data_IF_865727564530
#
_entry.id   IF_865727564530
#
_cell.length_a   1.000
_cell.length_b   1.000
_cell.length_c   1.000
_cell.angle_alpha   90.00
_cell.angle_beta   90.00
_cell.angle_gamma   90.00
#
_symmetry.space_group_name_H-M   'P 1'
#
loop_
_entity.id
_entity.type
_entity.pdbx_description
1 polymer ?
#
# COMPACT_ATOMS: atom_id res chain seq x y z
N UNK A 1 6.59 -19.45 11.27
CA UNK A 1 5.41 -19.92 10.94
C UNK A 1 4.60 -20.41 12.28
N UNK A 2 5.07 -21.50 13.12
CA UNK A 2 4.59 -21.45 14.28
C UNK A 2 4.32 -20.57 15.29
N UNK A 3 5.57 -20.12 15.73
CA UNK A 3 5.78 -18.14 16.28
C UNK A 3 4.92 -17.75 16.21
N UNK A 4 4.61 -17.60 14.37
CA UNK A 4 3.63 -16.39 13.78
C UNK A 4 2.52 -17.02 14.02
N UNK A 5 1.85 -17.80 13.40
CA UNK A 5 0.07 -18.64 14.22
C UNK A 5 0.00 -18.63 16.15
N UNK A 6 1.05 -18.69 16.33
CA UNK A 6 0.50 -17.97 18.21
C UNK A 6 0.45 -16.81 18.48
N UNK A 7 1.66 -15.64 17.63
CA UNK A 7 1.45 -14.82 17.64
C UNK A 7 0.17 -14.04 17.21
N UNK A 8 -0.51 -14.44 16.09
CA UNK A 8 -1.69 -14.21 15.79
C UNK A 8 -2.96 -14.87 16.86
N UNK A 9 -2.75 -16.00 17.67
CA UNK A 9 -3.71 -16.47 18.32
C UNK A 9 -3.73 -15.85 19.75
N UNK A 10 -3.03 -15.12 19.73
CA UNK A 10 -2.44 -14.49 21.41
C UNK A 10 -3.16 -12.65 20.87
N UNK A 11 -3.57 -12.40 20.01
CA UNK A 11 -4.19 -11.29 19.85
C UNK A 11 -5.56 -11.69 19.97
N UNK A 12 -6.31 -12.51 20.02
CA UNK A 12 -7.41 -12.77 20.79
C UNK A 12 -8.37 -12.55 19.64
N UNK A 13 -8.51 -12.11 18.24
CA UNK A 13 -8.74 -11.85 16.93
C UNK A 13 -9.51 -13.04 16.99
N UNK A 14 -10.73 -13.21 15.94
CA UNK A 14 -11.63 -14.06 15.94
C UNK A 14 -12.55 -14.07 15.16
N UNK A 15 -13.79 -14.64 14.98
CA UNK A 15 -14.82 -14.61 14.55
C UNK A 15 -15.65 -13.31 15.82
N UNK A 16 -16.99 -12.88 15.12
CA UNK A 16 -17.83 -11.84 15.40
C UNK A 16 -18.95 -12.21 15.41
N UNK A 17 -20.01 -12.18 16.25
CA UNK A 17 -21.37 -12.50 15.54
C UNK A 17 -22.03 -10.74 15.02
N UNK A 18 -22.60 -10.90 13.97
CA UNK A 18 -23.19 -9.23 13.73
C UNK A 18 -24.47 -9.73 13.17
N UNK A 19 -25.56 -8.88 13.39
CA UNK A 19 -27.05 -8.97 12.11
C UNK A 19 -26.75 -8.67 11.15
N UNK A 20 -27.33 -9.74 10.36
CA UNK A 20 -26.77 -9.73 8.73
C UNK A 20 -27.91 -8.59 8.08
N UNK A 21 -29.01 -8.79 9.19
CA UNK A 21 -30.22 -8.19 8.81
C UNK A 21 -30.42 -6.37 8.50
N UNK A 22 -29.47 -6.44 9.64
CA UNK A 22 -29.39 -5.06 10.39
C UNK A 22 -28.80 -3.55 9.06
N UNK A 23 -29.74 -2.69 9.24
CA UNK A 23 -29.05 -1.62 8.21
C UNK A 23 -28.10 -1.04 8.31
N UNK A 24 -27.15 -0.34 6.99
CA UNK A 24 -25.90 0.11 6.55
C UNK A 24 -25.52 0.56 8.13
N UNK A 25 -26.14 1.78 8.68
CA UNK A 25 -25.91 2.22 9.86
C UNK A 25 -25.42 1.71 11.41
N UNK A 26 -26.90 0.30 11.22
CA UNK A 26 -26.47 -0.48 12.23
C UNK A 26 -25.30 -1.45 12.58
N UNK A 27 -25.48 -2.00 11.27
CA UNK A 27 -24.40 -2.96 10.77
C UNK A 27 -22.78 -2.37 11.42
N UNK A 28 -22.63 -1.09 10.43
CA UNK A 28 -21.54 -0.38 10.89
C UNK A 28 -20.98 0.06 12.47
N UNK A 29 -22.10 0.21 12.67
CA UNK A 29 -22.18 0.37 14.30
C UNK A 29 -21.81 -0.93 15.19
N UNK A 30 -22.50 -2.09 14.54
CA UNK A 30 -21.60 -3.02 15.17
C UNK A 30 -20.40 -3.42 14.61
N UNK A 31 -19.77 -3.44 13.82
CA UNK A 31 -18.58 -3.95 13.43
C UNK A 31 -18.08 -2.60 14.40
N UNK A 32 -17.73 -1.10 14.07
CA UNK A 32 -16.92 -0.70 15.26
C UNK A 32 -16.71 -1.03 16.66
N UNK A 33 -17.99 -1.43 17.28
CA UNK A 33 -18.12 -2.25 18.48
C UNK A 33 -17.06 -3.29 18.58
N UNK A 34 -17.23 -4.50 18.00
CA UNK A 34 -16.70 -5.67 17.63
C UNK A 34 -15.19 -5.08 17.26
N UNK A 35 -14.65 -4.03 16.83
CA UNK A 35 -13.75 -3.69 15.38
C UNK A 35 -11.95 -4.46 16.31
N UNK A 36 -11.76 -4.87 17.60
CA UNK A 36 -10.75 -5.37 18.28
C UNK A 36 -11.17 -7.17 18.41
N UNK A 37 -12.32 -7.73 17.54
CA UNK A 37 -12.53 -9.24 18.02
C UNK A 37 -12.26 -9.45 16.85
N UNK A 38 -12.78 -8.90 15.60
CA UNK A 38 -12.84 -8.99 14.47
C UNK A 38 -11.35 -9.30 13.75
N UNK A 39 -11.04 -10.29 12.96
CA UNK A 39 -9.77 -11.14 12.96
C UNK A 39 -10.04 -11.86 11.43
N UNK A 40 -8.84 -12.38 10.70
CA UNK A 40 -9.13 -13.33 9.66
C UNK A 40 -9.57 -14.48 9.87
N UNK A 41 -10.24 -15.40 9.49
CA UNK A 41 -10.47 -16.73 9.52
C UNK A 41 -9.73 -17.88 9.72
N UNK A 42 -8.75 -17.97 8.92
CA UNK A 42 -7.40 -18.60 8.91
C UNK A 42 -5.86 -17.70 10.03
N UNK A 43 -5.86 -18.22 11.01
CA UNK A 43 -4.56 -17.55 11.50
C UNK A 43 -3.12 -17.71 10.70
N UNK A 44 -3.01 -18.61 10.23
CA UNK A 44 -2.00 -19.01 8.71
C UNK A 44 -2.21 -17.82 7.68
N UNK A 45 -2.89 -17.48 7.43
CA UNK A 45 -3.29 -16.03 6.12
C UNK A 45 -3.55 -14.47 6.52
N UNK A 46 -3.65 -14.83 8.06
CA UNK A 46 -3.59 -13.94 9.22
C UNK A 46 -1.91 -13.30 9.46
N UNK A 47 -1.26 -14.01 9.64
CA UNK A 47 0.27 -14.24 9.89
C UNK A 47 0.90 -13.92 8.25
N UNK A 48 0.66 -14.40 7.32
CA UNK A 48 1.23 -13.75 6.02
C UNK A 48 0.95 -12.69 5.30
N UNK A 49 -0.38 -12.47 5.84
CA UNK A 49 -0.66 -11.15 5.43
C UNK A 49 -0.42 -9.93 6.28
N UNK A 50 -0.24 -9.86 7.31
CA UNK A 50 0.46 -9.31 8.11
C UNK A 50 2.41 -9.18 7.96
N UNK A 51 2.79 -10.34 7.69
CA UNK A 51 4.14 -10.14 6.84
C UNK A 51 4.35 -9.26 5.34
N UNK A 52 3.37 -9.78 4.65
CA UNK A 52 3.86 -9.22 3.56
C UNK A 52 3.33 -7.69 3.23
N UNK A 53 1.95 -7.21 3.88
CA UNK A 53 1.11 -5.72 3.58
C UNK A 53 1.79 -4.86 5.04
N UNK A 54 2.83 -5.85 5.54
CA UNK A 54 2.95 -4.38 6.48
C UNK A 54 3.40 -3.09 6.18
N UNK A 55 4.07 -2.98 4.54
CA UNK A 55 4.40 -2.17 4.32
C UNK A 55 3.51 -0.95 3.53
N UNK A 56 2.17 -1.50 3.68
CA UNK A 56 1.04 -0.70 3.06
C UNK A 56 0.89 0.30 4.45
N UNK A 57 1.32 -0.02 5.46
CA UNK A 57 0.82 0.71 6.86
C UNK A 57 1.86 2.03 6.76
N UNK A 58 1.30 3.27 7.53
CA UNK A 58 2.02 4.15 7.71
C UNK A 58 2.61 4.06 8.39
N UNK A 59 3.88 4.76 8.20
CA UNK A 59 5.49 4.75 8.88
C UNK A 59 5.06 4.71 10.77
N UNK A 60 4.69 5.39 10.98
CA UNK A 60 3.55 5.77 12.52
C UNK A 60 2.57 4.25 12.58
N UNK A 61 2.41 3.63 12.04
CA UNK A 61 1.44 2.29 12.41
C UNK A 61 2.37 1.02 11.99
N UNK A 62 3.07 0.97 11.62
CA UNK A 62 4.09 0.03 11.29
C UNK A 62 4.17 -0.45 13.40
N UNK A 63 4.70 0.37 14.04
CA UNK A 63 4.94 -0.06 15.03
C UNK A 63 6.34 -0.23 16.00
N UNK A 64 6.54 -0.23 17.39
CA UNK A 64 7.69 -0.83 17.96
C UNK A 64 7.30 -2.41 17.91
N UNK A 65 5.84 -2.54 17.87
CA UNK A 65 6.02 -4.41 18.68
C UNK A 65 6.27 -5.36 17.43
N UNK A 66 5.66 -6.51 16.85
CA UNK A 66 5.39 -7.48 16.36
C UNK A 66 4.82 -6.69 15.08
N UNK A 67 5.37 -7.31 14.22
CA UNK A 67 4.33 -7.26 12.77
C UNK A 67 3.09 -7.67 12.45
N UNK A 68 2.80 -8.56 13.18
CA UNK A 68 1.11 -9.06 13.11
C UNK A 68 0.56 -8.15 14.41
N UNK A 69 1.18 -7.52 15.61
CA UNK A 69 0.36 -6.72 16.00
C UNK A 69 -0.03 -5.31 15.51
N UNK A 70 1.06 -5.00 14.79
CA UNK A 70 1.19 -3.62 14.30
C UNK A 70 -0.10 -3.82 13.03
N UNK A 71 -0.13 -4.72 12.45
CA UNK A 71 -0.96 -4.71 11.04
C UNK A 71 -2.89 -4.98 11.46
N UNK A 72 -2.85 -5.91 12.90
CA UNK A 72 -4.42 -5.93 13.48
C UNK A 72 -4.72 -4.85 14.06
N UNK A 73 -3.78 -4.32 14.38
CA UNK A 73 -4.31 -2.76 15.27
C UNK A 73 -4.60 -1.64 14.31
N UNK A 74 -3.78 -1.56 13.31
CA UNK A 74 -4.22 -0.76 12.40
C UNK A 74 -5.58 -1.13 11.50
N UNK A 75 -5.69 -2.69 11.41
CA UNK A 75 -6.85 -3.10 10.78
C UNK A 75 -8.35 -2.67 11.54
N UNK A 76 -8.18 -2.99 13.01
CA UNK A 76 -9.31 -2.51 14.15
C UNK A 76 -9.05 -1.26 14.26
N UNK A 77 -8.47 -0.18 14.24
CA UNK A 77 -8.59 1.23 14.32
C UNK A 77 -8.93 1.47 12.54
N UNK A 78 -9.15 0.90 11.27
CA UNK A 78 -9.73 0.87 10.04
C UNK A 78 -10.89 0.63 10.23
N UNK A 79 -11.44 -0.63 10.86
CA UNK A 79 -13.05 -1.28 11.55
C UNK A 79 -13.58 0.24 12.12
N UNK A 80 -12.85 0.88 13.11
CA UNK A 80 -13.50 1.93 14.20
C UNK A 80 -13.64 2.96 13.43
N UNK A 81 -13.02 3.72 12.92
CA UNK A 81 -12.60 5.29 12.55
C UNK A 81 -13.07 5.40 10.79
N UNK A 82 -12.91 4.19 10.03
CA UNK A 82 -13.61 3.91 8.37
C UNK A 82 -14.77 4.80 8.27
N UNK A 83 -15.12 5.08 6.97
CA UNK A 83 -16.23 5.19 6.84
C UNK A 83 -16.72 4.29 6.02
N UNK A 84 -17.77 4.19 5.57
CA UNK A 84 -18.61 2.38 4.98
C UNK A 84 -18.39 3.56 3.36
N UNK A 85 -17.22 2.45 2.20
CA UNK A 85 -17.78 2.80 1.45
C UNK A 85 -18.51 1.83 0.54
N UNK A 86 -18.27 0.53 0.92
CA UNK A 86 -18.93 -0.61 0.18
C UNK A 86 -19.78 -1.42 0.96
N UNK A 87 -21.04 -1.45 0.46
CA UNK A 87 -21.73 -2.42 1.79
C UNK A 87 -22.91 -3.26 -0.06
N UNK A 88 -22.52 -4.59 -0.19
CA UNK A 88 -23.21 -5.41 -1.05
C UNK A 88 -24.10 -6.71 -0.58
N UNK A 89 -24.78 -7.35 -1.38
CA UNK A 89 -24.99 -9.08 -0.54
C UNK A 89 -24.90 -9.63 -1.70
N UNK A 90 -24.16 -10.66 -1.77
CA UNK A 90 -23.88 -11.73 -2.85
C UNK A 90 -25.05 -12.49 -2.47
N UNK A 91 -25.38 -13.35 -3.94
CA UNK A 91 -25.95 -14.32 -3.40
C UNK A 91 -26.59 -15.31 -3.46
N UNK A 92 -25.50 -15.74 -2.47
CA UNK A 92 -25.10 -16.78 -1.25
C UNK A 92 -25.60 -16.14 0.09
N UNK A 93 -26.28 -15.00 0.14
CA UNK A 93 -26.51 -14.42 1.62
C UNK A 93 -25.38 -13.96 1.84
N UNK A 94 -24.13 -13.94 1.69
CA UNK A 94 -22.77 -13.00 1.74
C UNK A 94 -22.83 -11.64 1.86
N UNK A 95 -22.43 -10.55 3.01
CA UNK A 95 -22.59 -9.73 3.14
C UNK A 95 -20.84 -9.09 3.12
N UNK A 96 -20.45 -8.17 1.99
CA UNK A 96 -19.15 -8.00 2.32
C UNK A 96 -19.24 -6.12 2.34
N UNK A 97 -18.37 -5.94 3.41
CA UNK A 97 -18.36 -4.36 3.79
C UNK A 97 -17.43 -4.12 4.14
N UNK A 98 -16.90 -2.68 3.18
CA UNK A 98 -15.72 -2.35 2.97
C UNK A 98 -15.59 -0.95 4.16
N UNK A 99 -14.87 -0.72 4.72
CA UNK A 99 -14.29 0.38 5.49
C UNK A 99 -12.97 0.59 5.09
N UNK A 100 -12.90 2.49 4.41
CA UNK A 100 -11.64 3.20 4.34
C UNK A 100 -11.65 4.48 5.59
N UNK A 101 -10.52 4.73 6.21
CA UNK A 101 -9.98 5.75 6.54
C UNK A 101 -8.34 6.21 5.49
N UNK A 102 -8.31 7.38 5.90
CA UNK A 102 -7.04 7.79 5.35
C UNK A 102 -6.04 8.70 6.49
N UNK A 103 -5.53 7.63 6.70
CA UNK A 103 -3.90 7.86 7.43
C UNK A 103 -2.39 8.91 7.44
N UNK A 104 -2.11 9.57 8.07
CA UNK A 104 -0.83 10.07 7.44
C UNK A 104 0.38 9.38 7.17
N UNK A 105 0.87 9.37 6.34
CA UNK A 105 1.86 9.06 6.06
C UNK A 105 3.28 9.68 6.41
N UNK A 106 3.43 10.84 6.15
CA UNK A 106 3.94 11.98 6.32
C UNK A 106 3.00 13.55 6.67
N UNK A 107 3.53 14.49 6.95
CA UNK A 107 2.73 15.80 6.89
C UNK A 107 2.48 15.81 5.58
N UNK A 108 3.05 15.17 4.50
CA UNK A 108 2.63 15.95 2.78
C UNK A 108 2.07 14.67 2.41
N UNK A 109 2.21 13.69 2.79
CA UNK A 109 1.42 12.33 2.16
C UNK A 109 0.62 11.51 2.91
N UNK A 110 -1.01 11.10 2.54
CA UNK A 110 -1.76 10.72 3.16
C UNK A 110 -1.81 9.15 2.16
N UNK A 111 -2.11 8.10 2.73
CA UNK A 111 -2.53 6.67 2.39
C UNK A 111 -3.95 6.26 2.69
N UNK A 112 -5.13 6.06 2.18
CA UNK A 112 -6.12 5.13 2.32
C UNK A 112 -6.17 3.75 2.63
N UNK A 113 -6.25 3.34 4.17
CA UNK A 113 -6.45 1.73 4.41
C UNK A 113 -7.74 1.82 4.30
N UNK A 114 -7.97 0.00 3.51
CA UNK A 114 -9.23 -0.69 3.43
C UNK A 114 -9.34 -1.48 4.64
N UNK A 115 -10.55 -2.00 4.93
CA UNK A 115 -10.76 -3.32 5.92
C UNK A 115 -12.14 -3.67 5.45
N UNK A 116 -12.05 -4.83 4.56
CA UNK A 116 -13.33 -5.31 3.94
C UNK A 116 -13.39 -6.56 4.92
N UNK A 117 -15.04 -6.37 5.39
CA UNK A 117 -15.33 -7.59 6.28
C UNK A 117 -16.25 -8.44 5.62
N UNK A 118 -16.17 -9.62 5.94
CA UNK A 118 -17.46 -10.83 4.89
C UNK A 118 -18.20 -11.20 6.14
N UNK A 119 -19.19 -10.58 6.11
CA UNK A 119 -20.46 -11.78 6.87
C UNK A 119 -21.34 -12.59 6.46
N UNK A 120 -21.50 -13.42 6.79
CA UNK A 120 -22.23 -14.85 6.22
C UNK A 120 -23.64 -14.53 6.80
N UNK A 121 -24.84 -15.14 5.94
CA UNK A 121 -26.26 -15.51 6.31
C UNK A 121 -26.66 -15.90 7.75
N UNK A 122 -25.53 -16.41 8.24
CA UNK A 122 -25.40 -16.90 10.14
C UNK A 122 -25.24 -15.87 10.96
N UNK A 123 -24.48 -14.62 10.89
CA UNK A 123 -24.03 -13.62 11.15
C UNK A 123 -22.71 -13.70 11.78
N UNK A 124 -21.84 -14.47 11.10
CA UNK A 124 -20.40 -14.99 11.57
C UNK A 124 -19.40 -14.07 10.37
N UNK A 125 -18.78 -13.62 11.47
CA UNK A 125 -18.37 -11.90 10.69
C UNK A 125 -16.49 -12.22 10.55
N UNK A 126 -15.95 -12.00 9.70
CA UNK A 126 -14.67 -11.75 9.64
C UNK A 126 -13.91 -11.01 8.94
N UNK A 127 -12.46 -10.93 9.18
CA UNK A 127 -11.54 -9.80 8.51
C UNK A 127 -11.14 -10.36 7.05
N UNK A 128 -11.67 -10.31 5.85
CA UNK A 128 -11.38 -10.52 4.72
C UNK A 128 -9.84 -10.15 3.99
N UNK A 129 -9.73 -8.93 3.71
CA UNK A 129 -8.50 -8.29 3.83
C UNK A 129 -8.33 -6.82 4.40
N UNK A 130 -7.37 -6.47 4.21
CA UNK A 130 -6.62 -5.47 4.90
C UNK A 130 -5.40 -4.91 4.38
N UNK A 131 -5.67 -3.38 3.99
CA UNK A 131 -4.21 -2.71 3.38
C UNK A 131 -4.32 -1.82 2.58
N UNK A 132 -3.77 -1.56 1.38
CA UNK A 132 -4.88 -1.02 0.50
C UNK A 132 -5.88 -1.46 -0.45
N UNK A 133 -6.93 -0.24 -1.02
CA UNK A 133 -7.90 -0.77 -1.81
C UNK A 133 -7.58 -1.53 -3.04
N UNK A 134 -7.81 -2.85 -2.65
CA UNK A 134 -7.74 -3.45 -3.82
C UNK A 134 -8.19 -3.67 -5.28
N UNK A 135 -9.03 -2.81 -5.20
CA UNK A 135 -9.92 -1.85 -5.98
C UNK A 135 -10.37 -0.52 -6.09
N UNK A 136 -9.23 0.36 -6.14
CA UNK A 136 -9.30 2.04 -6.07
C UNK A 136 -10.36 2.85 -6.82
N UNK A 137 -11.13 3.20 -6.76
CA UNK A 137 -11.81 4.35 -7.72
C UNK A 137 -11.56 5.72 -7.07
N UNK A 138 -10.24 5.68 -6.40
CA UNK A 138 -9.49 7.04 -6.44
C UNK A 138 -7.72 6.65 -5.59
N UNK A 139 -7.02 8.06 -6.04
CA UNK A 139 -5.83 7.51 -5.12
C UNK A 139 -5.29 7.01 -4.00
N UNK A 140 -4.97 6.08 -4.04
CA UNK A 140 -4.69 5.45 -2.25
C UNK A 140 -3.87 6.18 -1.43
N UNK A 141 -2.69 6.59 -2.47
CA UNK A 141 -1.73 8.12 -1.97
C UNK A 141 -2.02 9.53 -2.39
N UNK A 142 -2.40 10.42 -1.69
CA UNK A 142 -2.76 11.50 -1.87
C UNK A 142 -1.55 12.52 -1.23
N UNK A 143 -0.93 13.58 -2.45
CA UNK A 143 0.53 14.32 -1.96
C UNK A 143 -0.23 15.47 -2.02
N UNK A 144 -0.08 16.19 -0.68
CA UNK A 144 -0.40 18.04 -0.38
C UNK A 144 1.16 18.62 -0.05
N UNK A 145 2.06 19.26 -0.64
CA UNK A 145 3.01 20.12 -0.75
C UNK A 145 3.69 20.68 -1.83
N UNK A 146 4.76 21.33 -1.64
CA UNK A 146 5.86 21.83 -2.77
C UNK A 146 6.98 20.86 -2.88
N UNK A 147 7.20 20.77 -4.26
CA UNK A 147 8.41 20.03 -4.00
C UNK A 147 9.50 20.01 -3.27
N UNK A 148 9.76 21.26 -3.00
CA UNK A 148 10.96 21.41 -1.74
C UNK A 148 11.07 21.10 -0.41
N UNK A 149 9.10 20.74 0.04
CA UNK A 149 9.08 20.07 1.05
C UNK A 149 9.27 18.68 1.19
N UNK A 150 8.70 17.88 -0.04
CA UNK A 150 9.56 16.77 -0.82
C UNK A 150 10.42 16.42 -0.55
N UNK A 151 11.65 16.99 -1.24
CA UNK A 151 13.08 17.16 -1.22
C UNK A 151 13.55 17.44 0.38
N UNK A 152 13.22 18.22 0.80
CA UNK A 152 13.23 18.72 2.41
C UNK A 152 13.80 16.99 2.75
N UNK A 153 11.97 16.43 3.09
CA UNK A 153 11.82 15.29 4.08
C UNK A 153 12.31 14.26 3.39
N UNK A 154 12.51 13.94 2.29
CA UNK A 154 13.11 12.84 1.51
C UNK A 154 14.51 12.67 2.20
N UNK A 155 15.70 13.86 1.93
CA UNK A 155 16.71 14.30 2.66
C UNK A 155 16.94 14.15 3.92
N UNK A 156 15.99 14.40 4.93
CA UNK A 156 15.65 13.99 6.11
C UNK A 156 15.79 13.32 6.80
N UNK A 157 14.89 11.82 5.99
CA UNK A 157 14.35 10.71 5.65
C UNK A 157 15.79 9.49 5.76
N UNK A 158 16.65 10.24 5.05
CA UNK A 158 17.61 9.89 4.20
C UNK A 158 18.97 9.57 5.27
N UNK A 159 18.77 10.61 6.07
CA UNK A 159 19.62 10.37 6.99
C UNK A 159 19.42 9.82 8.47
N UNK A 160 18.05 9.17 8.36
CA UNK A 160 17.97 8.10 9.66
C UNK A 160 17.75 6.52 9.23
N UNK A 161 18.66 5.89 9.58
CA UNK A 161 18.67 4.32 9.75
C UNK A 161 17.50 3.67 9.89
N UNK A 162 16.95 3.99 10.42
CA UNK A 162 15.26 3.41 10.83
C UNK A 162 14.15 3.88 9.90
N UNK A 163 14.76 4.95 9.02
CA UNK A 163 13.44 5.22 7.80
C UNK A 163 13.50 4.44 6.93
N UNK A 164 12.41 3.73 6.32
CA UNK A 164 12.97 2.79 5.15
C UNK A 164 12.74 3.43 4.39
N UNK A 165 13.54 3.05 3.04
CA UNK A 165 13.57 3.72 2.10
C UNK A 165 12.46 3.98 0.74
N UNK A 166 11.30 2.98 0.94
CA UNK A 166 10.54 2.78 0.22
C UNK A 166 9.23 4.20 0.79
N UNK A 167 9.42 4.90 1.91
CA UNK A 167 8.71 6.34 2.01
C UNK A 167 9.25 7.18 1.43
N UNK A 168 11.04 7.46 1.56
CA UNK A 168 11.84 7.89 0.42
C UNK A 168 11.33 8.04 -0.69
N UNK A 169 11.55 6.82 -1.43
CA UNK A 169 10.93 6.65 -2.72
C UNK A 169 9.77 7.43 -3.37
N UNK A 170 8.89 7.32 -2.03
CA UNK A 170 7.60 7.57 -2.11
C UNK A 170 7.16 9.60 -2.13
N UNK A 171 8.09 10.03 -1.07
CA UNK A 171 8.16 11.01 -1.05
C UNK A 171 9.23 11.67 -2.54
N UNK A 172 9.78 11.27 -3.15
CA UNK A 172 10.76 11.49 -3.83
C UNK A 172 9.85 11.53 -5.37
N UNK A 173 8.99 10.69 -5.60
CA UNK A 173 8.13 10.66 -6.53
C UNK A 173 6.77 11.52 -6.25
N UNK A 174 6.46 12.15 -4.90
CA UNK A 174 5.79 13.14 -4.39
C UNK A 174 6.26 14.36 -5.42
N UNK A 175 7.26 14.49 -5.46
CA UNK A 175 7.84 16.10 -5.83
C UNK A 175 7.90 15.85 -7.55
N UNK A 176 7.94 14.89 -7.90
CA UNK A 176 8.09 14.61 -9.70
C UNK A 176 6.43 14.89 -9.83
N UNK A 177 5.98 14.68 -9.12
CA UNK A 177 4.50 14.63 -9.52
C UNK A 177 3.43 16.03 -9.13
N UNK A 178 4.76 17.04 -8.66
CA UNK A 178 4.57 18.44 -8.61
C UNK A 178 5.54 19.03 -9.53
N UNK A 179 6.15 18.81 -9.98
CA UNK A 179 7.37 19.37 -10.87
C UNK A 179 8.01 18.43 -12.01
N UNK A 180 6.77 18.82 -13.21
CA UNK A 180 7.37 17.74 -14.61
C UNK A 180 8.96 17.73 -14.63
N UNK A 181 9.38 16.74 -14.44
CA UNK A 181 10.79 16.12 -14.51
C UNK A 181 12.21 17.25 -13.77
N UNK A 182 13.10 16.58 -13.20
CA UNK A 182 14.10 16.95 -12.40
C UNK A 182 14.29 18.00 -11.38
N UNK A 183 13.09 17.22 -10.68
CA UNK A 183 12.75 17.87 -8.95
C UNK A 183 14.44 18.68 -8.41
N UNK A 184 14.48 20.07 -8.17
CA UNK A 184 15.54 20.75 -6.95
C UNK A 184 16.63 21.15 -8.13
N UNK A 185 17.62 21.06 -7.08
CA UNK A 185 18.91 21.46 -7.85
C UNK A 185 19.75 20.02 -8.24
N UNK A 186 20.97 20.42 -8.97
CA UNK A 186 21.91 19.81 -8.75
C UNK A 186 22.33 19.27 -7.42
N UNK A 187 22.71 19.70 -6.70
CA UNK A 187 23.70 19.50 -5.13
C UNK A 187 22.28 18.93 -4.50
N UNK A 188 21.19 19.45 -4.33
CA UNK A 188 19.63 18.15 -3.90
C UNK A 188 20.25 17.22 -4.85
N UNK A 189 19.99 16.78 -5.87
CA UNK A 189 20.00 15.66 -6.51
C UNK A 189 21.10 14.42 -6.81
N UNK A 190 22.19 15.14 -6.29
CA UNK A 190 23.58 14.50 -5.70
C UNK A 190 23.82 13.75 -4.85
N UNK A 191 23.29 15.16 -3.52
CA UNK A 191 22.82 14.32 -2.55
C UNK A 191 22.35 12.86 -1.95
N UNK A 192 21.19 13.25 -2.59
CA UNK A 192 20.21 11.94 -2.89
C UNK A 192 21.05 10.70 -3.54
N UNK A 193 21.21 10.70 -4.21
CA UNK A 193 22.07 9.96 -5.25
C UNK A 193 22.78 9.05 -4.48
N UNK A 194 23.77 10.08 -3.68
CA UNK A 194 24.68 9.28 -2.56
C UNK A 194 24.50 8.78 -1.81
N UNK A 195 23.26 9.33 -0.97
CA UNK A 195 22.54 8.57 0.38
C UNK A 195 21.74 6.98 -0.33
N UNK A 196 21.39 7.01 -1.29
CA UNK A 196 20.70 6.19 -2.12
C UNK A 196 21.56 4.79 -2.51
N UNK A 197 22.64 5.23 -3.23
CA UNK A 197 23.78 4.59 -3.20
C UNK A 197 24.28 3.44 -1.34
N UNK A 198 24.45 4.23 -0.26
CA UNK A 198 24.43 4.20 0.24
C UNK A 198 23.63 3.14 1.53
N UNK A 199 22.59 3.40 0.76
CA UNK A 199 21.32 2.46 1.03
C UNK A 199 20.86 1.14 0.23
N UNK A 200 22.22 0.74 -0.82
CA UNK A 200 21.64 -0.16 -1.82
C UNK A 200 21.25 -1.55 -1.76
N UNK A 201 21.79 -1.98 -0.21
CA UNK A 201 20.87 -3.35 0.22
C UNK A 201 19.23 -3.45 0.45
N UNK A 202 18.78 -2.53 0.77
CA UNK A 202 17.25 -1.43 1.21
C UNK A 202 16.97 -1.05 -0.37
N UNK A 203 17.53 -0.58 -1.58
CA UNK A 203 17.24 -0.54 -3.08
C UNK A 203 17.01 -2.25 -3.30
N UNK A 204 17.25 -2.96 -3.19
CA UNK A 204 17.29 -4.27 -3.46
C UNK A 204 15.85 -4.66 -2.91
N UNK A 205 15.63 -4.71 -1.39
CA UNK A 205 14.54 -5.15 -1.36
C UNK A 205 13.29 -3.80 -1.75
N UNK A 206 13.49 -3.14 -2.55
CA UNK A 206 12.55 -2.29 -3.13
C UNK A 206 12.33 -3.02 -4.30
N UNK A 207 13.07 -3.60 -5.06
CA UNK A 207 12.98 -3.70 -6.63
C UNK A 207 12.25 -4.99 -6.32
N UNK A 208 13.03 -6.20 -5.23
CA UNK A 208 12.34 -7.64 -5.19
C UNK A 208 10.81 -7.20 -4.39
N UNK A 209 10.37 -5.85 -4.10
CA UNK A 209 8.75 -6.27 -3.60
C UNK A 209 8.27 -5.42 -4.54
N UNK A 210 8.58 -4.73 -5.95
CA UNK A 210 8.25 -3.99 -7.20
C UNK A 210 7.77 -5.27 -8.27
N UNK A 211 8.97 -6.41 -7.92
CA UNK A 211 8.57 -7.81 -8.68
C UNK A 211 7.67 -8.41 -8.02
N UNK A 212 7.58 -8.82 -6.78
CA UNK A 212 6.66 -9.27 -5.94
C UNK A 212 4.98 -8.72 -6.66
N UNK A 213 4.73 -7.11 -6.92
CA UNK A 213 3.38 -6.88 -6.83
C UNK A 213 3.59 -6.61 -8.87
N UNK A 214 4.46 -6.53 -9.30
CA UNK A 214 4.27 -6.97 -10.81
C UNK A 214 3.50 -8.59 -10.71
N UNK A 215 4.39 -9.59 -10.19
CA UNK A 215 3.50 -10.71 -10.45
C UNK A 215 1.99 -11.21 -9.82
N UNK A 216 1.84 -9.59 -8.92
CA UNK A 216 0.45 -10.01 -8.18
C UNK A 216 -0.60 -8.80 -9.08
N UNK A 217 0.03 -8.38 -10.08
CA UNK A 217 -0.48 -7.46 -10.98
C UNK A 217 -2.20 -7.43 -11.42
N UNK A 218 -2.21 -8.76 -11.84
CA UNK A 218 -3.83 -9.37 -12.48
C UNK A 218 -4.94 -9.15 -11.57
N UNK A 219 -4.96 -9.29 -10.32
CA UNK A 219 -5.63 -9.15 -9.77
C UNK A 219 -5.74 -7.71 -8.52
N UNK A 220 -5.44 -7.99 -7.19
CA UNK A 220 -6.64 -6.55 -6.65
C UNK A 220 -4.64 -5.65 -6.31
N UNK A 221 -3.52 -6.27 -7.41
CA UNK A 221 -2.30 -5.55 -6.88
C UNK A 221 -2.16 -4.61 -7.74
N UNK A 222 -3.29 -4.40 -9.07
CA UNK A 222 -2.41 -3.28 -10.00
C UNK A 222 -1.96 -1.73 -9.07
N UNK A 223 -2.76 -1.33 -8.72
CA UNK A 223 -2.30 0.25 -8.14
C UNK A 223 -0.98 0.00 -7.14
N UNK A 224 -0.22 -1.27 -6.50
CA UNK A 224 0.83 -1.27 -5.98
C UNK A 224 1.96 -1.71 -6.79
N UNK A 225 1.67 -2.41 -7.72
CA UNK A 225 2.40 -2.46 -8.74
C UNK A 225 2.87 -1.58 -9.58
N UNK A 226 1.80 -0.59 -9.99
CA UNK A 226 2.26 1.16 -10.57
C UNK A 226 2.90 2.14 -10.03
N UNK A 227 3.06 1.47 -8.51
CA UNK A 227 3.22 2.90 -7.72
C UNK A 227 5.00 2.45 -7.41
N UNK A 228 4.84 1.29 -7.27
CA UNK A 228 6.19 0.79 -6.98
C UNK A 228 7.57 0.64 -8.19
N UNK A 229 6.90 0.92 -9.75
CA UNK A 229 7.64 1.17 -10.37
C UNK A 229 7.87 2.02 -11.02
N UNK A 230 6.85 3.11 -10.72
CA UNK A 230 6.96 4.64 -10.84
C UNK A 230 8.01 5.26 -9.92
N UNK A 231 7.99 4.33 -8.27
CA UNK A 231 9.34 5.08 -7.43
C UNK A 231 10.82 4.69 -8.27
N UNK A 232 10.47 3.78 -8.45
CA UNK A 232 11.88 3.19 -9.11
C UNK A 232 12.37 3.79 -10.60
N UNK A 233 11.12 4.45 -11.67
CA UNK A 233 11.52 5.15 -12.53
C UNK A 233 11.55 6.26 -12.49
N UNK A 234 11.28 6.87 -11.27
CA UNK A 234 11.43 8.17 -11.08
C UNK A 234 12.70 8.13 -9.79
N UNK A 235 13.62 7.70 -9.61
CA UNK A 235 14.56 7.44 -9.01
C UNK A 235 15.53 7.60 -10.25
N UNK A 236 15.43 6.51 -10.82
CA UNK A 236 16.32 6.26 -12.16
C UNK A 236 16.67 7.92 -12.79
N UNK A 237 15.33 7.91 -13.37
CA UNK A 237 15.41 9.43 -14.24
C UNK A 237 16.11 10.39 -13.60
N UNK A 238 15.39 10.48 -12.64
CA UNK A 238 15.35 11.76 -11.82
C UNK A 238 16.78 12.12 -11.22
N UNK A 239 17.19 11.21 -10.08
CA UNK A 239 17.75 11.32 -8.86
C UNK A 239 19.57 10.32 -9.40
N UNK A 240 19.69 9.41 -9.99
CA UNK A 240 20.41 7.87 -10.33
C UNK A 240 21.22 8.71 -11.47
N UNK A 241 20.21 8.64 -13.03
CA UNK A 241 20.96 8.98 -13.85
C UNK A 241 21.65 8.05 -14.46
N UNK A 242 22.61 8.02 -15.01
CA UNK A 242 23.69 7.08 -15.27
C UNK A 242 24.36 6.07 -14.34
N UNK A 243 24.27 6.79 -13.31
CA UNK A 243 24.50 5.67 -12.45
C UNK A 243 23.84 4.74 -11.52
N UNK A 244 22.59 4.35 -12.43
CA UNK A 244 21.26 3.12 -11.97
C UNK A 244 22.45 2.43 -12.46
N UNK A 245 23.04 1.98 -13.94
CA UNK A 245 23.72 1.07 -14.25
C UNK A 245 24.44 0.48 -13.72
N UNK A 246 25.04 0.57 -12.79
CA UNK A 246 25.74 -0.12 -12.05
C UNK A 246 24.95 -0.36 -10.52
N UNK A 247 24.33 -0.10 -9.94
CA UNK A 247 23.27 0.29 -8.73
C UNK A 247 22.43 -1.23 -9.13
N UNK A 248 21.83 -0.93 -10.24
CA UNK A 248 20.43 -2.05 -10.07
C UNK A 248 20.95 -3.05 -11.67
N UNK A 249 20.50 -4.50 -11.39
CA UNK A 249 20.54 -5.25 -12.30
C UNK A 249 19.68 -4.78 -13.35
N UNK A 250 19.56 -3.67 -14.71
CA UNK A 250 18.67 -3.31 -15.71
C UNK A 250 17.47 -4.88 -16.19
N UNK A 251 18.08 -5.72 -15.86
CA UNK A 251 17.54 -7.05 -16.21
C UNK A 251 16.36 -7.53 -15.61
N UNK A 252 16.61 -7.22 -14.05
CA UNK A 252 15.35 -7.39 -13.16
C UNK A 252 14.35 -6.34 -13.36
N UNK A 253 14.71 -4.98 -14.25
CA UNK A 253 13.81 -3.75 -14.39
C UNK A 253 12.86 -4.83 -15.90
N UNK A 254 13.77 -4.80 -16.82
CA UNK A 254 13.30 -4.92 -17.78
C UNK A 254 12.27 -6.60 -17.48
N UNK A 255 12.12 -7.72 -16.70
CA UNK A 255 11.28 -8.42 -16.38
C UNK A 255 10.53 -8.44 -15.51
N UNK A 256 10.03 -6.82 -14.36
CA UNK A 256 9.13 -6.29 -13.92
C UNK A 256 8.71 -5.90 -15.07
N UNK A 257 9.04 -5.25 -16.46
CA UNK A 257 8.13 -4.52 -17.10
C UNK A 257 7.76 -5.27 -17.92
N UNK A 258 7.87 -6.23 -18.53
CA UNK A 258 7.36 -7.68 -18.90
C UNK A 258 6.20 -8.09 -17.89
N UNK A 259 6.62 -8.51 -17.25
CA UNK A 259 5.20 -9.19 -15.70
C UNK A 259 4.15 -8.18 -16.04
N UNK A 260 4.58 -7.18 -15.63
CA UNK A 260 3.38 -5.56 -15.92
C UNK A 260 2.22 -5.75 -17.39
N UNK A 261 3.14 -6.20 -18.82
CA UNK A 261 3.09 -5.74 -19.96
C UNK A 261 1.27 -7.03 -20.23
N UNK A 262 2.27 -8.35 -19.32
CA UNK A 262 1.48 -9.37 -19.24
C UNK A 262 0.49 -9.52 -18.69
N UNK A 263 0.19 -8.59 -17.52
CA UNK A 263 -0.80 -9.21 -16.05
C UNK A 263 -1.77 -7.94 -16.43
N UNK A 264 -0.96 -6.36 -16.49
CA UNK A 264 -2.18 -5.32 -16.45
C UNK A 264 -3.05 -5.38 -17.24
N UNK A 265 -3.28 -5.88 -18.26
CA UNK A 265 -4.22 -5.89 -19.48
C UNK A 265 -5.52 -6.94 -18.70
N UNK A 266 -5.23 -7.70 -17.85
CA UNK A 266 -6.01 -8.88 -17.24
C UNK A 266 -6.76 -8.30 -15.88
N UNK A 267 -6.12 -6.91 -15.17
CA UNK A 267 -6.32 -6.28 -13.96
C UNK A 267 -7.79 -5.91 -14.31
N UNK A 268 -8.80 -6.09 -13.34
CA UNK A 268 -10.10 -5.57 -13.18
C UNK A 268 -10.47 -4.64 -11.79
N UNK A 269 -11.80 -3.80 -11.57
CA UNK A 269 -11.94 -3.19 -10.62
C UNK A 269 -10.58 -2.03 -9.97
N UNK A 270 -9.98 -1.78 -10.53
CA UNK A 270 -9.46 -0.43 -10.68
C UNK A 270 -10.34 0.63 -11.39
N UNK A 271 -10.06 1.85 -11.27
CA UNK A 271 -11.23 2.97 -11.98
C UNK A 271 -9.69 3.95 -12.19
N UNK A 272 -9.75 4.63 -13.32
CA UNK A 272 -8.57 5.07 -14.32
C UNK A 272 -8.55 6.74 -13.33
N UNK A 273 -9.76 7.37 -12.68
CA UNK A 273 -9.24 7.73 -11.44
C UNK A 273 -8.72 7.75 -10.33
N UNK A 274 -8.22 6.47 -10.09
CA UNK A 274 -6.87 6.31 -8.89
C UNK A 274 -5.83 6.45 -9.51
N UNK A 275 -5.34 6.57 -10.82
CA UNK A 275 -4.18 7.08 -11.46
C UNK A 275 -3.83 8.15 -10.38
N UNK A 276 -2.75 8.33 -10.16
CA UNK A 276 -2.18 9.69 -9.01
C UNK A 276 -2.41 10.81 -9.92
N UNK A 277 -2.36 12.18 -9.64
CA UNK A 277 -2.14 13.57 -10.79
C UNK A 277 -1.40 13.90 -10.85
N UNK A 278 -0.74 14.03 -11.84
CA UNK A 278 0.70 14.49 -12.49
C UNK A 278 1.39 13.03 -13.16
N UNK A 279 1.04 11.89 -13.15
CA UNK A 279 1.70 10.84 -13.18
C UNK A 279 2.00 10.96 -14.78
N UNK A 280 3.21 10.72 -15.02
CA UNK A 280 3.96 11.04 -15.95
C UNK A 280 3.53 10.10 -17.04
N UNK A 281 3.54 10.62 -18.55
CA UNK A 281 2.75 9.73 -19.44
C UNK A 281 3.45 8.74 -20.63
N UNK A 282 4.94 8.83 -19.72
CA UNK A 282 5.66 7.69 -20.09
C UNK A 282 5.84 6.30 -18.70
N UNK A 283 4.65 6.69 -17.66
CA UNK A 283 4.57 5.55 -16.79
C UNK A 283 3.12 4.68 -17.60
N UNK A 284 3.82 4.06 -18.80
CA UNK A 284 2.51 3.29 -19.25
C UNK A 284 1.80 2.53 -18.84
N UNK A 285 2.40 2.14 -17.53
CA UNK A 285 1.81 0.71 -16.77
C UNK A 285 0.62 1.45 -15.65
N UNK A 286 0.62 2.39 -15.31
CA UNK A 286 -1.18 3.06 -15.05
C UNK A 286 -2.44 3.12 -16.31
N UNK A 287 -1.99 3.33 -17.14
CA UNK A 287 -2.97 3.02 -18.25
C UNK A 287 -3.36 1.89 -18.87
N UNK A 288 -1.93 0.54 -19.13
CA UNK A 288 -2.03 -0.74 -19.36
C UNK A 288 -3.50 -1.21 -19.13
N UNK A 289 -3.74 -0.85 -18.25
CA UNK A 289 -5.21 -1.66 -17.27
C UNK A 289 -6.13 -1.31 -17.72
N UNK A 290 -6.50 -0.59 -18.47
CA UNK A 290 -7.59 0.17 -19.34
C UNK A 290 -7.24 0.68 -21.20
N UNK A 291 -6.65 -0.39 -21.57
CA UNK A 291 -6.13 -0.24 -22.57
C UNK A 291 -7.31 -1.34 -23.48
#
# INVERSE_FOLDING_TARGET
>A
MAADVEAVHALRQGGASLDPQADPEALTSQIRAAADRIGFESPVEAATLSKRRLVELPLLERGQGTKIEAYHSAASRTLREGALVVDSVGSDGTRNVELQRRAPETGLVRVTLSARVRLRADGTTWLDDFGWPGEPARPVHTFTGATEDFLAQARADLRQENIPLDRVLLLLLGATLKEAHRPGTDTQQIQIAEAIVARRGELNVYIRQAEDYALASGGQGWYAACLYRSGLENLFENFLGSAAFSLVDMEEIEDIDDELRDRLPGSTGADRAAIPDGTPIQHWWWEAAFA
#
